data_IF_274084274113
#
_entry.id   IF_274084274113
#
_cell.length_a   1.000
_cell.length_b   1.000
_cell.length_c   1.000
_cell.angle_alpha   90.00
_cell.angle_beta   90.00
_cell.angle_gamma   90.00
#
_symmetry.space_group_name_H-M   'P 1'
#
loop_
_entity.id
_entity.type
_entity.pdbx_description
1 polymer ?
#
# COMPACT_ATOMS: atom_id res chain seq x y z
N UNK A 1 2.87 -7.30 -42.58
CA UNK A 1 3.45 -6.74 -43.54
C UNK A 1 4.80 -5.35 -42.70
N UNK A 2 5.90 -5.97 -42.91
CA UNK A 2 7.33 -5.09 -42.95
C UNK A 2 7.50 -3.80 -43.52
N UNK A 3 6.94 -2.54 -43.34
CA UNK A 3 6.83 -1.92 -44.29
C UNK A 3 8.51 -1.09 -44.36
N UNK A 4 9.12 -1.60 -45.92
CA UNK A 4 10.66 -1.48 -46.36
C UNK A 4 10.75 -0.05 -46.12
N UNK A 5 11.35 0.49 -45.23
CA UNK A 5 11.58 1.56 -45.16
C UNK A 5 13.51 1.56 -45.70
N UNK A 6 12.89 2.30 -46.88
CA UNK A 6 14.22 2.41 -47.64
C UNK A 6 14.31 4.09 -48.44
N UNK A 7 14.96 4.48 -47.41
CA UNK A 7 15.14 6.67 -48.01
C UNK A 7 16.29 6.03 -48.66
N UNK A 8 16.40 6.29 -50.34
CA UNK A 8 17.37 6.20 -50.89
C UNK A 8 18.07 4.74 -51.06
N UNK A 9 17.57 3.70 -51.12
CA UNK A 9 17.91 2.55 -51.39
C UNK A 9 18.84 2.06 -50.47
N UNK A 10 19.29 2.39 -49.39
CA UNK A 10 19.88 2.01 -48.29
C UNK A 10 18.86 1.86 -47.05
N UNK A 11 19.51 0.55 -46.41
CA UNK A 11 18.94 -0.36 -45.49
C UNK A 11 19.62 0.47 -44.22
N UNK A 12 18.11 1.51 -43.81
CA UNK A 12 18.38 1.90 -42.26
C UNK A 12 18.89 1.11 -41.41
N UNK A 13 19.84 1.29 -40.85
CA UNK A 13 19.93 0.33 -39.11
C UNK A 13 18.88 0.50 -38.42
N UNK A 14 18.29 -0.45 -38.01
CA UNK A 14 16.71 -0.60 -37.32
C UNK A 14 17.07 -0.02 -35.91
N UNK A 15 16.42 1.07 -35.67
CA UNK A 15 16.80 1.91 -34.42
C UNK A 15 16.33 0.84 -33.29
N UNK A 16 17.54 0.65 -32.44
CA UNK A 16 17.82 0.25 -31.10
C UNK A 16 16.35 -0.25 -30.62
N UNK A 17 15.84 -0.95 -30.33
CA UNK A 17 14.49 -0.51 -29.30
C UNK A 17 15.22 -0.87 -27.80
N UNK A 18 15.35 0.59 -27.55
CA UNK A 18 15.69 0.81 -25.93
C UNK A 18 14.50 1.68 -25.79
N UNK A 19 13.59 0.90 -25.19
CA UNK A 19 12.81 1.51 -24.44
C UNK A 19 13.28 1.73 -22.92
N UNK A 20 13.56 3.10 -22.56
CA UNK A 20 13.84 3.59 -21.05
C UNK A 20 12.54 2.98 -20.19
N UNK A 21 12.79 2.02 -19.79
CA UNK A 21 12.00 1.24 -19.23
C UNK A 21 10.80 1.43 -18.68
N UNK A 22 9.70 1.43 -18.32
CA UNK A 22 8.34 1.36 -17.91
C UNK A 22 8.69 2.09 -16.82
N UNK A 23 8.00 3.40 -16.51
CA UNK A 23 8.36 4.29 -15.76
C UNK A 23 7.00 4.09 -14.56
N UNK A 24 6.36 3.74 -14.20
CA UNK A 24 5.59 4.21 -12.96
C UNK A 24 5.24 5.21 -12.48
N UNK A 25 4.98 5.97 -12.60
CA UNK A 25 4.68 7.32 -11.48
C UNK A 25 3.86 7.17 -10.58
N UNK A 26 4.86 5.96 -10.18
CA UNK A 26 4.39 5.95 -8.21
C UNK A 26 4.43 6.75 -7.30
N UNK A 27 3.45 7.04 -6.99
CA UNK A 27 3.28 8.00 -5.40
C UNK A 27 3.99 7.07 -4.46
N UNK A 28 4.75 7.99 -3.35
CA UNK A 28 5.26 7.60 -2.03
C UNK A 28 3.95 7.66 -1.24
N UNK A 29 3.64 6.68 -0.03
CA UNK A 29 3.05 6.40 0.39
C UNK A 29 3.14 7.04 2.01
N UNK A 30 2.34 7.88 2.24
CA UNK A 30 2.25 8.56 3.51
C UNK A 30 2.48 7.78 4.50
N UNK A 31 3.07 9.08 5.37
CA UNK A 31 4.16 8.05 6.44
C UNK A 31 5.23 7.20 6.91
N UNK A 32 5.65 7.57 5.38
CA UNK A 32 7.12 6.41 4.91
C UNK A 32 8.16 7.45 4.80
N UNK A 33 9.65 7.15 5.14
CA UNK A 33 10.63 8.39 5.31
C UNK A 33 10.55 9.27 3.80
N UNK A 34 9.98 8.93 2.91
CA UNK A 34 10.05 9.69 1.35
C UNK A 34 8.81 10.21 1.49
N UNK A 35 7.61 10.20 2.20
CA UNK A 35 6.41 10.91 2.71
C UNK A 35 6.46 11.17 3.86
N UNK A 36 7.06 11.75 4.77
CA UNK A 36 6.16 11.74 6.76
C UNK A 36 5.45 12.82 6.47
N UNK A 37 4.42 12.61 7.50
CA UNK A 37 2.98 13.12 7.94
C UNK A 37 3.18 14.52 8.48
N UNK A 38 2.50 15.38 8.29
CA UNK A 38 2.93 16.90 8.56
C UNK A 38 2.07 17.13 10.00
N UNK A 39 2.25 16.84 10.91
CA UNK A 39 1.34 16.96 12.04
C UNK A 39 1.53 18.02 12.82
N UNK A 40 0.67 19.10 13.49
CA UNK A 40 0.13 20.44 14.16
C UNK A 40 -0.43 20.15 15.48
N UNK A 41 -0.31 20.32 16.59
CA UNK A 41 -0.54 19.87 17.61
C UNK A 41 -0.18 21.40 18.29
N UNK A 42 -0.90 21.27 19.66
CA UNK A 42 -1.36 22.90 20.09
C UNK A 42 -0.51 21.70 21.70
N UNK A 43 -0.33 21.08 22.04
CA UNK A 43 0.20 20.75 23.50
C UNK A 43 1.54 20.07 23.43
N UNK A 44 2.50 19.97 24.36
CA UNK A 44 3.46 18.95 24.37
C UNK A 44 3.39 17.64 25.05
N UNK A 45 2.33 17.42 25.95
CA UNK A 45 1.26 16.35 25.98
C UNK A 45 0.69 15.51 24.89
N UNK A 46 -0.04 16.01 24.37
CA UNK A 46 -0.37 15.25 22.78
C UNK A 46 0.39 15.24 22.10
N UNK A 47 1.68 15.59 21.98
CA UNK A 47 2.83 15.37 20.83
C UNK A 47 3.19 14.12 21.76
N UNK A 48 3.69 13.95 22.77
CA UNK A 48 3.95 12.76 23.42
C UNK A 48 3.29 11.50 23.04
N UNK A 49 2.09 11.51 22.91
CA UNK A 49 0.78 10.53 22.56
C UNK A 49 0.85 10.25 20.94
N UNK A 50 0.77 11.09 20.20
CA UNK A 50 1.21 11.30 18.49
C UNK A 50 2.69 10.57 18.65
N UNK A 51 3.47 10.56 19.13
CA UNK A 51 4.89 9.85 19.18
C UNK A 51 4.82 8.48 19.28
N UNK A 52 3.85 8.10 20.33
CA UNK A 52 3.70 6.46 20.76
C UNK A 52 2.82 5.97 20.00
N UNK A 53 1.89 6.45 19.22
CA UNK A 53 0.92 6.14 18.55
C UNK A 53 1.68 5.54 16.87
N UNK A 54 3.12 6.60 16.62
CA UNK A 54 3.60 6.43 15.45
C UNK A 54 4.99 5.15 15.52
N UNK A 55 5.24 5.08 16.83
CA UNK A 55 6.01 4.09 17.26
C UNK A 55 5.24 2.74 16.98
N UNK A 56 4.19 2.54 17.50
CA UNK A 56 3.18 1.49 17.58
C UNK A 56 3.25 0.87 15.87
N UNK A 57 2.83 2.53 15.41
CA UNK A 57 2.41 1.87 13.69
C UNK A 57 3.22 1.96 12.99
N UNK A 58 4.71 2.16 13.08
CA UNK A 58 5.49 2.25 12.33
C UNK A 58 5.56 3.05 11.25
N UNK A 59 5.17 4.50 11.82
CA UNK A 59 5.08 5.65 10.57
C UNK A 59 6.10 6.54 11.10
N UNK A 60 6.21 7.73 10.46
CA UNK A 60 7.03 8.58 10.04
C UNK A 60 6.07 10.11 10.00
N UNK A 61 6.41 11.29 11.18
CA UNK A 61 6.10 12.38 10.99
C UNK A 61 6.59 13.69 11.67
N UNK A 62 6.53 14.40 11.05
CA UNK A 62 7.21 16.33 11.23
C UNK A 62 5.93 16.42 11.96
N UNK A 63 6.56 16.69 13.69
CA UNK A 63 5.21 17.35 14.55
C UNK A 63 5.80 18.54 14.98
N UNK A 64 4.88 19.54 14.68
CA UNK A 64 5.21 21.06 15.29
C UNK A 64 4.19 21.58 16.43
N UNK A 65 4.65 21.93 17.22
CA UNK A 65 3.64 22.64 18.30
C UNK A 65 3.08 23.49 18.68
N UNK A 66 1.94 24.40 17.99
CA UNK A 66 2.16 25.54 17.89
C UNK A 66 0.67 26.01 18.56
N UNK A 67 0.42 26.59 19.83
CA UNK A 67 -0.34 26.90 20.60
C UNK A 67 -1.82 27.45 19.84
N UNK A 68 -1.04 28.39 19.04
CA UNK A 68 -2.36 29.44 18.40
C UNK A 68 -3.47 28.93 17.57
N UNK A 69 -2.91 28.08 17.18
CA UNK A 69 -3.41 27.30 15.90
C UNK A 69 -3.97 26.01 15.55
N UNK A 70 -5.27 25.87 15.25
CA UNK A 70 -5.96 24.64 15.09
C UNK A 70 -5.47 23.40 14.57
N UNK A 71 -5.45 22.45 15.30
CA UNK A 71 -4.82 21.33 15.52
C UNK A 71 -4.90 20.56 13.88
N UNK A 72 -4.18 20.13 13.42
CA UNK A 72 -4.49 19.09 12.58
C UNK A 72 -3.42 17.57 12.41
N UNK A 73 -4.13 16.96 12.54
CA UNK A 73 -4.28 15.62 12.35
C UNK A 73 -4.86 14.60 11.82
N UNK A 74 -5.68 15.16 10.93
CA UNK A 74 -6.37 14.72 10.08
C UNK A 74 -6.18 13.68 8.95
N UNK A 75 -4.67 13.84 8.35
CA UNK A 75 -3.93 12.69 7.90
C UNK A 75 -3.74 11.41 8.86
N UNK A 76 -2.92 11.77 9.71
CA UNK A 76 -2.92 10.12 10.76
C UNK A 76 -4.26 9.87 10.96
N UNK A 77 -4.93 10.48 11.48
CA UNK A 77 -6.38 9.55 12.10
C UNK A 77 -7.46 9.10 10.77
N UNK A 78 -7.20 9.51 9.71
CA UNK A 78 -7.29 9.02 8.11
C UNK A 78 -6.57 7.79 7.64
N UNK A 79 -5.30 7.30 8.27
CA UNK A 79 -4.45 6.54 8.11
C UNK A 79 -5.20 5.39 8.86
N UNK A 80 -5.35 5.61 10.48
CA UNK A 80 -5.52 4.76 11.16
C UNK A 80 -7.17 4.40 11.22
N UNK A 81 -8.24 5.09 10.51
CA UNK A 81 -9.42 4.73 10.19
C UNK A 81 -9.60 4.03 8.61
N UNK A 82 -8.74 3.70 8.13
CA UNK A 82 -8.57 2.84 6.70
C UNK A 82 -9.21 1.29 6.96
N UNK A 83 -10.24 0.80 6.25
CA UNK A 83 -10.66 -0.45 6.92
C UNK A 83 -9.45 -1.38 6.22
N UNK A 84 -8.81 -2.35 7.59
CA UNK A 84 -8.16 -3.68 6.79
C UNK A 84 -9.09 -4.81 6.42
N UNK A 85 -8.09 -5.01 5.18
CA UNK A 85 -8.48 -6.50 4.92
C UNK A 85 -8.51 -7.85 5.54
N UNK A 86 -9.77 -7.43 5.86
CA UNK A 86 -9.84 -9.04 6.96
C UNK A 86 -9.55 -10.21 5.88
N UNK A 87 -8.27 -11.23 6.10
CA UNK A 87 -8.09 -12.29 5.69
C UNK A 87 -9.15 -13.31 6.52
N UNK A 88 -10.27 -14.04 5.48
CA UNK A 88 -10.68 -14.94 5.73
C UNK A 88 -9.84 -16.16 5.58
N UNK A 89 -9.98 -17.28 6.33
CA UNK A 89 -9.30 -18.52 6.18
C UNK A 89 -10.18 -19.20 5.25
N UNK A 90 -9.40 -19.91 4.44
CA UNK A 90 -9.39 -20.62 2.92
C UNK A 90 -10.68 -21.87 3.63
N UNK A 91 -12.11 -21.71 2.45
CA UNK A 91 -12.90 -22.84 2.74
C UNK A 91 -12.38 -24.72 2.82
N UNK A 92 -12.87 -25.31 4.06
CA UNK A 92 -12.18 -27.03 3.20
C UNK A 92 -12.48 -27.03 2.01
N UNK A 93 -11.02 -27.91 1.50
CA UNK A 93 -11.71 -28.63 0.35
C UNK A 93 -12.19 -29.75 0.05
N UNK A 94 -13.28 -29.62 -1.04
CA UNK A 94 -13.54 -30.96 -0.98
C UNK A 94 -13.63 -32.48 0.15
N UNK A 95 -12.19 -32.68 -0.12
CA UNK A 95 -11.56 -33.63 0.68
C UNK A 95 -11.17 -33.89 1.47
N UNK A 96 -11.22 -32.44 2.18
CA UNK A 96 -10.79 -32.35 3.42
C UNK A 96 -11.32 -32.95 4.81
N UNK A 97 -10.67 -32.97 6.35
CA UNK A 97 -11.59 -33.47 7.00
C UNK A 97 -12.96 -32.29 7.09
N UNK A 98 -13.85 -32.87 7.29
CA UNK A 98 -14.92 -31.44 8.03
C UNK A 98 -14.92 -31.41 9.18
N UNK A 99 -14.96 -29.72 9.19
CA UNK A 99 -14.77 -28.75 10.27
C UNK A 99 -15.66 -29.18 11.31
N UNK A 100 -16.55 -30.05 11.14
CA UNK A 100 -17.65 -30.50 11.99
C UNK A 100 -17.20 -31.46 12.95
N UNK A 101 -15.99 -32.42 12.88
CA UNK A 101 -15.28 -33.23 13.92
C UNK A 101 -15.89 -34.95 13.17
N UNK A 102 -16.97 -34.88 12.26
CA UNK A 102 -17.46 -36.19 12.20
C UNK A 102 -16.36 -36.67 11.63
N UNK A 103 -15.01 -36.78 11.19
CA UNK A 103 -14.26 -37.74 10.60
C UNK A 103 -13.97 -37.99 9.37
N UNK A 104 -15.21 -37.75 8.28
CA UNK A 104 -15.43 -37.78 7.21
C UNK A 104 -15.03 -36.31 5.76
N UNK A 105 -14.67 -36.56 4.56
CA UNK A 105 -14.45 -35.79 3.79
C UNK A 105 -15.87 -34.64 4.04
N UNK A 106 -15.46 -33.19 3.32
CA UNK A 106 -16.14 -32.21 3.43
C UNK A 106 -17.25 -32.60 2.60
N UNK A 107 -17.03 -33.08 1.39
CA UNK A 107 -18.13 -33.09 0.41
C UNK A 107 -18.97 -34.32 0.74
N UNK A 108 -18.87 -34.35 1.97
CA UNK A 108 -19.43 -36.16 1.89
C UNK A 108 -20.44 -35.88 3.82
N UNK A 109 -20.18 -34.49 4.05
CA UNK A 109 -20.42 -33.41 5.89
C UNK A 109 -21.57 -32.77 5.41
N UNK A 110 -20.86 -31.47 5.00
CA UNK A 110 -21.30 -30.33 5.40
C UNK A 110 -20.80 -29.67 4.38
N UNK A 111 -20.46 -29.79 2.74
CA UNK A 111 -21.18 -29.63 2.01
C UNK A 111 -21.95 -29.57 1.09
#
# INVERSE_FOLDING_TARGET
>A
MSDKFFFKGKKEKKPKHSSYGFNTKRAAKAGTEESPFVLLVNTPVRKSEIEQILQENNLIAKIEVKADVAENIAELEGFLNKPKTITVEAQPQRNDPCPCGSGKKYKKCCA
#
